data_IF_725422149597
#
_entry.id   IF_725422149597
#
_cell.length_a   1.000
_cell.length_b   1.000
_cell.length_c   1.000
_cell.angle_alpha   90.00
_cell.angle_beta   90.00
_cell.angle_gamma   90.00
#
_symmetry.space_group_name_H-M   'P 1'
#
loop_
_entity.id
_entity.type
_entity.pdbx_description
1 polymer ?
#
# COMPACT_ATOMS: atom_id res chain seq x y z
N UNK A 1 20.97 29.05 -20.42
CA UNK A 1 20.06 28.19 -20.36
C UNK A 1 18.62 29.04 -20.77
N UNK A 2 17.95 30.15 -21.12
CA UNK A 2 16.85 30.95 -21.81
C UNK A 2 16.08 29.97 -22.73
N UNK A 3 16.72 29.08 -23.69
CA UNK A 3 15.91 28.41 -24.39
C UNK A 3 15.87 26.73 -23.90
N UNK A 4 15.87 26.52 -22.43
CA UNK A 4 16.02 25.10 -22.40
C UNK A 4 15.72 25.12 -20.64
N UNK A 5 13.95 25.73 -20.67
CA UNK A 5 13.85 25.47 -19.02
C UNK A 5 12.81 24.62 -18.94
N UNK A 6 12.52 24.15 -17.59
CA UNK A 6 11.91 23.32 -17.01
C UNK A 6 10.28 22.82 -18.06
N UNK A 7 10.01 24.25 -18.65
CA UNK A 7 8.56 23.70 -19.46
C UNK A 7 9.12 23.25 -20.31
N UNK A 8 9.70 23.64 -21.60
CA UNK A 8 10.47 23.27 -22.74
C UNK A 8 10.70 21.13 -22.23
N UNK A 9 11.18 21.06 -20.97
CA UNK A 9 11.77 19.81 -20.99
C UNK A 9 10.46 19.30 -20.56
N UNK A 10 9.65 19.61 -19.64
CA UNK A 10 8.30 18.78 -20.32
C UNK A 10 7.46 18.65 -21.24
N UNK A 11 7.42 19.54 -22.01
CA UNK A 11 6.94 19.77 -23.34
C UNK A 11 7.42 18.66 -24.04
N UNK A 12 8.88 18.34 -23.89
CA UNK A 12 9.31 17.49 -24.90
C UNK A 12 9.56 16.02 -24.37
N UNK A 13 10.13 16.09 -23.31
CA UNK A 13 10.52 14.51 -22.36
C UNK A 13 9.13 13.98 -21.60
N UNK A 14 8.36 14.62 -21.26
CA UNK A 14 7.05 14.49 -20.66
C UNK A 14 5.77 14.44 -21.27
N UNK A 15 6.25 14.54 -22.65
CA UNK A 15 4.90 14.62 -23.91
C UNK A 15 3.93 13.36 -23.92
N UNK A 16 4.25 12.34 -24.16
CA UNK A 16 3.21 11.21 -24.11
C UNK A 16 3.37 10.51 -23.09
N UNK A 17 3.62 11.04 -21.64
CA UNK A 17 4.08 9.75 -20.26
C UNK A 17 2.10 9.27 -19.90
N UNK A 18 2.20 7.95 -20.40
CA UNK A 18 1.03 7.39 -19.63
C UNK A 18 0.04 8.48 -18.28
N UNK A 19 -1.78 8.32 -18.20
CA UNK A 19 -1.59 8.41 -16.86
C UNK A 19 -1.71 7.45 -15.79
N UNK A 20 -1.45 6.39 -16.16
CA UNK A 20 -0.71 5.46 -15.03
C UNK A 20 0.64 4.91 -14.52
N UNK A 21 1.22 5.73 -15.37
CA UNK A 21 2.94 5.76 -15.35
C UNK A 21 2.92 6.98 -13.74
N UNK A 22 4.10 6.08 -12.88
CA UNK A 22 4.27 6.53 -11.86
C UNK A 22 5.26 7.93 -11.85
N UNK A 23 4.99 9.25 -11.14
CA UNK A 23 5.79 10.14 -11.30
C UNK A 23 6.07 10.20 -10.11
N UNK A 24 7.43 10.10 -9.70
CA UNK A 24 7.88 10.12 -8.18
C UNK A 24 8.07 11.60 -7.84
N UNK A 25 7.43 11.68 -6.05
CA UNK A 25 7.77 12.61 -5.37
C UNK A 25 8.93 12.89 -4.59
N UNK A 26 8.90 14.12 -3.36
CA UNK A 26 10.11 14.20 -2.58
C UNK A 26 10.15 13.28 -2.01
N UNK A 27 8.96 12.54 -1.17
CA UNK A 27 9.75 11.26 -0.47
C UNK A 27 9.84 9.98 -1.06
N UNK A 28 9.44 9.90 -1.84
CA UNK A 28 9.36 8.66 -2.75
C UNK A 28 11.29 8.26 -2.87
N UNK A 29 11.68 6.60 -2.74
CA UNK A 29 12.98 6.22 -2.79
C UNK A 29 13.30 6.43 -3.97
N UNK A 30 14.93 6.39 -3.83
CA UNK A 30 16.07 6.41 -5.08
C UNK A 30 15.37 6.16 -6.55
N UNK A 31 15.31 4.93 -6.09
CA UNK A 31 15.02 4.13 -7.84
C UNK A 31 14.22 4.28 -8.28
N UNK A 32 13.00 4.72 -7.41
CA UNK A 32 11.67 5.50 -8.48
C UNK A 32 12.38 7.31 -8.96
N UNK A 33 13.07 7.97 -8.42
CA UNK A 33 13.41 8.84 -9.26
C UNK A 33 14.87 8.44 -9.95
N UNK A 34 15.35 7.67 -9.87
CA UNK A 34 16.40 7.16 -10.60
C UNK A 34 15.61 7.14 -11.85
N UNK A 35 15.25 6.28 -11.96
CA UNK A 35 14.40 5.71 -13.08
C UNK A 35 13.52 6.58 -14.00
N UNK A 36 13.05 7.34 -13.08
CA UNK A 36 11.93 8.43 -13.93
C UNK A 36 13.17 9.32 -14.90
N UNK A 37 14.25 9.58 -13.92
CA UNK A 37 15.09 10.55 -14.99
C UNK A 37 15.85 9.92 -16.17
N UNK A 38 16.06 8.34 -16.15
CA UNK A 38 16.16 7.67 -16.85
C UNK A 38 15.69 7.48 -17.92
N UNK A 39 14.08 7.03 -17.74
CA UNK A 39 13.10 6.91 -18.62
C UNK A 39 12.51 8.28 -19.50
N UNK A 40 12.87 9.26 -18.83
CA UNK A 40 12.59 10.93 -19.55
C UNK A 40 13.78 11.00 -20.73
N UNK A 41 15.17 11.10 -20.17
CA UNK A 41 15.94 11.61 -20.58
C UNK A 41 17.01 10.60 -21.23
N UNK A 42 17.52 9.62 -20.86
CA UNK A 42 18.23 8.67 -21.07
C UNK A 42 17.68 7.71 -21.92
N UNK A 43 16.46 7.03 -22.11
CA UNK A 43 15.93 6.02 -23.19
C UNK A 43 14.56 6.92 -23.63
N UNK A 44 14.52 8.01 -23.34
CA UNK A 44 13.10 8.83 -23.83
C UNK A 44 11.75 8.12 -24.30
N UNK A 45 11.71 7.62 -23.20
CA UNK A 45 10.32 6.71 -23.44
C UNK A 45 9.40 7.40 -23.67
N UNK A 46 9.03 9.05 -22.91
CA UNK A 46 7.58 9.33 -23.23
C UNK A 46 8.03 10.64 -24.64
N UNK A 47 8.69 10.87 -25.26
CA UNK A 47 9.08 11.86 -26.32
C UNK A 47 8.05 11.59 -27.59
N UNK A 48 7.56 10.41 -27.65
CA UNK A 48 6.75 9.84 -29.06
C UNK A 48 5.75 9.32 -28.01
N UNK A 49 4.55 8.99 -28.99
CA UNK A 49 3.17 8.56 -28.30
C UNK A 49 3.63 6.92 -28.82
N UNK A 50 3.28 6.13 -27.78
CA UNK A 50 4.19 4.66 -27.52
C UNK A 50 2.67 3.76 -27.41
N UNK A 51 2.53 2.55 -28.15
CA UNK A 51 1.31 2.01 -27.16
C UNK A 51 2.33 1.54 -26.05
N UNK A 52 1.86 1.54 -24.91
CA UNK A 52 2.60 0.83 -23.66
C UNK A 52 1.80 -0.72 -23.75
N UNK A 53 3.12 -1.34 -23.22
CA UNK A 53 2.69 -3.11 -23.40
C UNK A 53 2.03 -2.85 -22.43
N UNK A 54 0.45 -2.96 -22.86
CA UNK A 54 -0.56 -3.30 -21.75
C UNK A 54 -1.48 -4.75 -22.80
N UNK A 55 -0.51 -5.91 -22.01
CA UNK A 55 -0.29 -7.08 -22.63
C UNK A 55 0.19 -7.61 -21.76
N UNK A 56 0.64 -9.38 -21.77
CA UNK A 56 0.70 -10.31 -21.08
C UNK A 56 2.32 -10.31 -20.61
N UNK A 57 2.82 -10.23 -19.53
CA UNK A 57 4.54 -9.87 -18.84
C UNK A 57 4.59 -11.59 -17.94
N UNK A 58 5.86 -12.49 -18.70
CA UNK A 58 6.91 -12.75 -17.62
C UNK A 58 7.68 -12.46 -17.26
N UNK A 59 8.54 -13.12 -16.16
CA UNK A 59 9.85 -12.49 -15.70
C UNK A 59 10.20 -13.01 -14.65
N UNK A 60 10.92 -12.54 -14.06
CA UNK A 60 11.23 -13.66 -12.55
C UNK A 60 11.72 -12.57 -11.69
N UNK A 61 11.60 -12.74 -10.34
CA UNK A 61 11.27 -11.84 -9.63
C UNK A 61 11.86 -12.60 -7.78
N UNK A 62 12.78 -12.36 -7.41
CA UNK A 62 12.97 -12.43 -5.25
C UNK A 62 11.96 -12.67 -4.94
N UNK A 63 11.37 -13.71 -4.45
CA UNK A 63 10.11 -13.17 -3.64
C UNK A 63 10.55 -14.17 -2.50
N UNK A 64 10.30 -13.07 -1.71
CA UNK A 64 9.82 -13.69 0.04
C UNK A 64 8.87 -14.89 0.77
N UNK A 65 9.73 -16.13 0.83
CA UNK A 65 8.47 -17.23 1.27
C UNK A 65 7.92 -16.40 2.62
N UNK A 66 6.57 -17.45 2.69
CA UNK A 66 5.69 -17.00 3.78
C UNK A 66 6.41 -17.65 5.03
N UNK A 67 6.96 -18.47 5.49
CA UNK A 67 7.08 -19.66 6.26
C UNK A 67 8.95 -19.52 6.75
N UNK A 68 9.86 -19.87 5.91
CA UNK A 68 10.82 -19.67 5.39
C UNK A 68 11.80 -18.40 5.45
N UNK A 69 11.45 -17.24 5.60
CA UNK A 69 11.58 -16.18 5.37
C UNK A 69 12.71 -15.23 4.51
N UNK A 70 13.17 -16.50 3.09
CA UNK A 70 14.14 -16.06 2.84
C UNK A 70 13.50 -15.78 1.51
N UNK A 71 14.28 -15.20 0.08
CA UNK A 71 14.01 -14.77 -1.17
C UNK A 71 14.43 -15.88 -1.85
N UNK A 72 13.08 -15.98 -2.78
CA UNK A 72 14.07 -17.10 -3.48
C UNK A 72 13.05 -16.49 -5.19
N UNK A 73 14.43 -16.83 -6.39
CA UNK A 73 13.48 -16.65 -7.66
C UNK A 73 12.48 -17.15 -7.93
N UNK A 74 11.46 -16.52 -8.38
CA UNK A 74 10.15 -16.90 -8.56
C UNK A 74 9.71 -16.42 -10.02
N UNK A 75 9.17 -17.43 -10.80
CA UNK A 75 8.07 -16.92 -12.23
C UNK A 75 7.09 -16.13 -12.10
N UNK A 76 7.13 -15.12 -12.63
CA UNK A 76 5.69 -14.44 -12.45
C UNK A 76 5.29 -13.85 -13.58
N UNK A 77 4.09 -14.42 -13.71
CA UNK A 77 2.86 -13.77 -15.04
C UNK A 77 1.88 -13.18 -14.51
N UNK A 78 2.02 -12.01 -15.43
CA UNK A 78 0.83 -11.45 -15.69
C UNK A 78 -0.53 -11.20 -16.64
N UNK A 79 -1.27 -11.72 -16.95
CA UNK A 79 -2.36 -12.09 -17.67
C UNK A 79 -2.98 -11.85 -17.53
N UNK A 80 -3.12 -10.66 -18.61
CA UNK A 80 -4.03 -9.32 -19.31
C UNK A 80 -5.87 -9.77 -19.48
N UNK A 81 -5.97 -10.77 -20.26
CA UNK A 81 -6.87 -11.12 -20.50
C UNK A 81 -7.91 -12.04 -19.23
N UNK A 82 -7.09 -12.55 -18.27
CA UNK A 82 -7.63 -12.82 -16.79
C UNK A 82 -7.50 -12.15 -15.82
N UNK A 83 -6.91 -11.10 -16.00
CA UNK A 83 -6.44 -9.94 -15.36
C UNK A 83 -6.30 -10.32 -13.58
N UNK A 84 -4.88 -11.12 -13.82
CA UNK A 84 -4.75 -12.20 -12.61
C UNK A 84 -2.99 -11.82 -12.56
N UNK A 85 -2.63 -11.46 -11.72
CA UNK A 85 -0.53 -11.56 -11.62
C UNK A 85 -0.86 -13.27 -11.05
N UNK A 86 0.13 -13.90 -11.52
CA UNK A 86 0.62 -15.23 -10.94
C UNK A 86 1.79 -15.57 -10.98
N UNK A 87 2.40 -16.29 -10.10
CA UNK A 87 3.56 -16.52 -9.04
C UNK A 87 3.62 -18.43 -9.59
N UNK A 88 5.01 -18.56 -10.21
CA UNK A 88 5.33 -20.54 -9.84
C UNK A 88 6.29 -20.66 -9.28
N UNK A 89 6.35 -22.03 -8.56
CA UNK A 89 7.18 -22.32 -7.77
C UNK A 89 8.23 -22.96 -8.86
N UNK A 90 8.68 -24.10 -7.92
CA UNK A 90 9.10 -25.62 -8.71
C UNK A 90 8.19 -26.16 -10.37
N UNK A 91 7.03 -26.34 -9.65
CA UNK A 91 5.73 -26.66 -10.89
C UNK A 91 5.92 -25.26 -11.74
N UNK A 92 6.19 -25.73 -13.17
CA UNK A 92 5.76 -24.57 -13.71
C UNK A 92 4.44 -24.21 -14.45
N UNK A 93 3.35 -25.33 -14.64
CA UNK A 93 2.00 -25.99 -14.99
C UNK A 93 1.02 -24.85 -14.14
N UNK A 94 0.88 -24.95 -12.60
CA UNK A 94 0.42 -24.87 -11.87
C UNK A 94 0.26 -23.77 -10.85
N UNK A 95 0.17 -22.62 -11.06
CA UNK A 95 0.55 -21.34 -10.31
C UNK A 95 0.29 -21.48 -8.73
N UNK A 96 1.02 -21.13 -7.69
CA UNK A 96 1.72 -21.16 -6.49
C UNK A 96 0.59 -20.56 -5.92
N UNK A 97 0.40 -19.14 -6.33
CA UNK A 97 -0.64 -18.02 -5.97
C UNK A 97 -1.31 -17.42 -7.01
N UNK A 98 -2.60 -16.98 -6.82
CA UNK A 98 -2.59 -16.21 -8.01
C UNK A 98 -3.29 -14.71 -7.42
N UNK A 99 -3.09 -13.10 -7.99
CA UNK A 99 -3.27 -12.38 -7.71
C UNK A 99 -4.46 -11.84 -7.89
N UNK A 100 -5.61 -11.50 -8.25
CA UNK A 100 -6.42 -10.45 -8.86
C UNK A 100 -5.96 -9.30 -8.90
N UNK A 101 -5.85 -8.86 -10.33
CA UNK A 101 -6.29 -7.27 -10.12
C UNK A 101 -6.64 -6.08 -9.64
N UNK A 102 -7.97 -7.04 -9.26
CA UNK A 102 -9.11 -5.61 -8.50
C UNK A 102 -8.88 -5.57 -7.44
N UNK A 103 -7.85 -6.37 -6.68
CA UNK A 103 -7.85 -6.16 -4.95
C UNK A 103 -6.61 -5.81 -4.73
N UNK A 104 -5.60 -5.82 -5.88
CA UNK A 104 -4.03 -5.66 -6.16
C UNK A 104 -3.91 -4.01 -5.63
N UNK A 105 -2.78 -4.03 -4.52
CA UNK A 105 -2.06 -2.69 -4.41
C UNK A 105 -0.07 -3.23 -4.44
N UNK A 106 -0.08 -2.10 -4.88
CA UNK A 106 2.08 -2.05 -4.96
C UNK A 106 2.56 -0.69 -4.64
N UNK A 107 3.46 -1.39 -4.05
CA UNK A 107 4.08 0.26 -2.75
C UNK A 107 5.81 -0.30 -2.80
N UNK A 108 6.68 0.20 -3.33
CA UNK A 108 7.93 0.41 -2.53
C UNK A 108 8.31 0.51 -1.36
N UNK A 109 8.91 -0.37 -0.35
CA UNK A 109 9.01 -0.40 0.59
C UNK A 109 10.29 -0.80 0.95
N UNK A 110 11.43 -0.07 0.26
CA UNK A 110 12.69 -0.72 0.48
C UNK A 110 13.39 -1.01 1.95
N UNK A 111 13.13 0.01 2.66
CA UNK A 111 13.89 0.25 4.29
C UNK A 111 13.21 -1.22 5.13
N UNK A 112 11.46 -1.17 4.85
CA UNK A 112 11.11 -2.58 5.59
C UNK A 112 11.40 -3.78 5.27
N UNK A 113 11.82 -4.03 3.80
CA UNK A 113 12.37 -5.14 3.21
C UNK A 113 13.68 -5.12 3.23
N UNK A 114 14.96 -4.50 3.92
CA UNK A 114 16.04 -4.46 3.60
C UNK A 114 16.62 -4.67 2.20
N UNK A 115 16.34 -4.10 0.76
CA UNK A 115 16.72 -3.96 -0.56
C UNK A 115 15.95 -2.88 -0.66
N UNK A 116 16.98 -2.01 -1.64
CA UNK A 116 16.61 -0.46 -2.03
C UNK A 116 15.85 -0.70 -3.41
N UNK A 117 15.50 -1.73 -4.25
CA UNK A 117 14.59 -2.10 -4.86
C UNK A 117 13.37 -3.33 -4.32
N UNK A 118 13.04 -3.37 -3.18
CA UNK A 118 11.69 -3.95 -2.03
C UNK A 118 10.46 -3.01 -2.62
N UNK A 119 9.04 -4.29 -2.98
CA UNK A 119 8.17 -4.11 -4.02
C UNK A 119 7.23 -4.93 -2.40
N UNK A 120 6.21 -4.10 -1.99
CA UNK A 120 5.51 -4.61 -1.23
C UNK A 120 4.13 -5.03 -2.26
N UNK A 121 3.73 -6.02 -2.83
CA UNK A 121 2.44 -6.34 -3.30
C UNK A 121 1.64 -6.79 -2.14
N UNK A 122 0.15 -5.87 -2.36
CA UNK A 122 -0.96 -6.91 -0.88
C UNK A 122 -1.90 -6.83 -2.12
N UNK A 123 -3.00 -7.88 -1.55
CA UNK A 123 -4.55 -7.95 -2.03
C UNK A 123 -4.91 -8.95 -0.87
N UNK A 124 -6.14 -8.53 -1.48
CA UNK A 124 -7.41 -9.53 -0.09
C UNK A 124 -7.24 -11.10 -0.69
N UNK A 125 -7.07 -11.75 0.48
CA UNK A 125 -7.20 -13.13 -0.06
C UNK A 125 -7.55 -13.43 1.40
N UNK A 126 -8.95 -14.94 1.39
CA UNK A 126 -9.76 -15.21 2.28
C UNK A 126 -10.34 -14.04 3.17
N UNK A 127 -10.73 -13.08 2.78
CA UNK A 127 -11.10 -11.36 3.34
C UNK A 127 -9.93 -11.03 4.02
N UNK A 128 -8.13 -11.73 4.17
CA UNK A 128 -7.66 -10.92 4.56
C UNK A 128 -6.86 -10.10 3.80
N UNK A 129 -5.19 -9.11 4.29
CA UNK A 129 -4.63 -8.80 3.15
C UNK A 129 -4.01 -9.98 3.64
N UNK A 130 -3.48 -10.07 2.50
CA UNK A 130 -1.87 -10.82 1.85
C UNK A 130 -1.18 -9.83 1.67
N UNK A 131 0.62 -10.13 2.25
CA UNK A 131 1.40 -9.44 1.73
C UNK A 131 2.59 -10.43 1.03
N UNK A 132 3.10 -9.69 -0.01
CA UNK A 132 4.48 -10.59 -0.33
C UNK A 132 5.50 -9.51 -1.01
N UNK A 133 6.45 -9.75 -0.20
CA UNK A 133 7.65 -9.24 -0.47
C UNK A 133 8.63 -9.57 -1.64
N UNK A 134 9.12 -8.96 -2.67
CA UNK A 134 9.31 -9.30 -4.25
C UNK A 134 10.97 -8.21 -4.05
N UNK A 135 11.52 -8.04 -5.15
CA UNK A 135 12.74 -7.01 -5.66
C UNK A 135 13.11 -7.94 -6.95
N UNK A 136 13.79 -7.01 -7.32
CA UNK A 136 14.56 -7.15 -8.53
C UNK A 136 16.05 -6.94 -8.31
N UNK A 137 17.09 -7.30 -9.00
CA UNK A 137 18.39 -6.79 -8.82
C UNK A 137 18.46 -5.92 -9.68
N UNK A 138 18.29 -5.74 -10.90
CA UNK A 138 17.73 -4.33 -11.82
C UNK A 138 16.51 -3.70 -11.18
N UNK A 139 17.30 -2.38 -11.16
CA UNK A 139 15.93 -1.21 -10.64
C UNK A 139 14.98 -0.89 -11.96
N UNK A 140 15.78 -1.03 -13.00
CA UNK A 140 14.69 -0.63 -13.94
C UNK A 140 13.57 -2.08 -14.30
N UNK A 141 14.08 -3.17 -13.90
CA UNK A 141 12.52 -4.62 -14.42
C UNK A 141 11.86 -4.14 -13.40
N UNK A 142 12.23 -4.00 -11.72
CA UNK A 142 11.27 -3.40 -10.80
C UNK A 142 10.34 -2.42 -11.19
N UNK A 143 10.84 -1.09 -11.58
CA UNK A 143 9.85 -0.28 -11.46
C UNK A 143 9.24 -0.39 -12.98
N UNK A 144 9.50 -1.30 -13.61
CA UNK A 144 8.49 -1.58 -14.95
C UNK A 144 7.61 -2.64 -14.58
N UNK A 145 8.13 -3.60 -13.59
CA UNK A 145 6.72 -4.58 -13.35
C UNK A 145 5.88 -3.28 -12.31
N UNK A 146 6.34 -2.41 -11.41
CA UNK A 146 5.65 -1.59 -10.75
C UNK A 146 4.70 -0.82 -12.03
N UNK A 147 5.40 -0.14 -12.99
CA UNK A 147 4.56 0.56 -13.44
C UNK A 147 3.39 -0.68 -14.60
N UNK A 148 3.55 -1.49 -14.91
CA UNK A 148 2.93 -2.96 -15.48
C UNK A 148 1.70 -2.97 -14.94
N UNK A 149 2.03 -3.12 -13.15
CA UNK A 149 0.61 -3.28 -12.02
C UNK A 149 -0.29 -2.28 -12.06
N UNK A 150 0.22 -0.99 -12.42
CA UNK A 150 -0.07 0.21 -12.36
C UNK A 150 -1.25 0.63 -13.36
N UNK A 151 -0.56 -0.03 -14.66
CA UNK A 151 -1.24 -0.01 -15.91
C UNK A 151 -2.45 -1.20 -16.05
N UNK A 152 -2.65 -2.07 -15.71
CA UNK A 152 -3.01 -3.16 -15.10
C UNK A 152 -4.66 -2.59 -14.34
N UNK A 153 -3.78 -1.86 -13.37
CA UNK A 153 -4.81 -1.77 -11.98
C UNK A 153 -5.41 -0.41 -12.65
N UNK A 154 -5.20 0.68 -13.38
CA UNK A 154 -5.89 1.83 -14.42
C UNK A 154 -6.71 1.26 -15.26
N UNK A 155 -6.48 0.30 -16.03
CA UNK A 155 -7.86 -0.58 -17.35
C UNK A 155 -8.29 -1.20 -16.18
N UNK A 156 -8.35 -1.52 -15.53
CA UNK A 156 -9.35 -2.52 -14.17
C UNK A 156 -10.33 -1.34 -13.29
N UNK A 157 -9.53 -0.46 -13.18
CA UNK A 157 -10.64 0.56 -12.72
C UNK A 157 -11.51 2.13 -13.48
N UNK A 158 -10.89 1.79 -14.83
CA UNK A 158 -11.43 2.23 -16.09
C UNK A 158 -12.48 1.62 -16.48
N UNK A 159 -12.80 0.52 -16.46
CA UNK A 159 -13.78 -0.54 -16.45
C UNK A 159 -14.86 -0.77 -15.48
N UNK A 160 -14.35 -0.68 -14.39
CA UNK A 160 -14.67 -0.93 -13.10
C UNK A 160 -16.33 0.20 -13.12
N UNK A 161 -15.57 1.50 -13.55
CA UNK A 161 -15.78 2.51 -13.03
C UNK A 161 -15.85 3.83 -14.17
N UNK A 162 -16.86 3.39 -15.48
CA UNK A 162 -16.82 3.81 -16.61
C UNK A 162 -17.33 5.46 -16.73
N UNK A 163 -17.95 5.91 -15.68
CA UNK A 163 -18.36 7.59 -15.67
C UNK A 163 -17.46 7.87 -14.69
N UNK A 164 -16.75 7.43 -13.83
CA UNK A 164 -15.37 8.23 -13.54
C UNK A 164 -14.69 9.39 -14.24
N UNK A 165 -14.36 10.25 -14.22
CA UNK A 165 -12.81 10.72 -15.17
C UNK A 165 -11.70 10.15 -14.09
N UNK A 166 -10.70 9.62 -15.21
CA UNK A 166 -9.32 9.64 -14.69
C UNK A 166 -8.51 10.31 -13.92
N UNK A 167 -9.22 11.58 -13.87
CA UNK A 167 -7.90 12.22 -12.63
C UNK A 167 -8.71 11.68 -11.32
N UNK A 168 -9.55 10.90 -10.82
CA UNK A 168 -10.19 10.41 -10.06
C UNK A 168 -10.00 9.00 -9.45
N UNK A 169 -9.34 8.40 -10.75
CA UNK A 169 -9.21 6.65 -10.61
C UNK A 169 -7.67 7.02 -10.18
N UNK A 170 -6.52 7.63 -11.21
CA UNK A 170 -5.25 8.05 -10.95
C UNK A 170 -4.64 7.63 -9.63
N UNK A 171 -5.34 8.54 -8.49
CA UNK A 171 -4.90 7.98 -6.94
C UNK A 171 -5.07 6.78 -6.38
N UNK A 172 -6.48 6.12 -6.84
CA UNK A 172 -6.56 4.31 -6.96
C UNK A 172 -5.80 3.43 -7.34
N UNK A 173 -4.98 3.82 -8.50
CA UNK A 173 -4.48 2.78 -9.19
C UNK A 173 -3.54 2.26 -8.10
N UNK A 174 -2.61 2.50 -7.34
CA UNK A 174 -1.85 1.79 -6.05
C UNK A 174 -1.75 3.33 -5.04
N UNK A 175 -1.33 2.63 -3.94
CA UNK A 175 -1.62 3.69 -2.69
C UNK A 175 -0.64 2.99 -1.91
N UNK A 176 0.52 4.42 -1.20
CA UNK A 176 1.36 4.51 -0.13
C UNK A 176 0.81 4.28 1.15
N UNK A 177 1.24 3.52 2.09
CA UNK A 177 0.98 3.73 3.07
C UNK A 177 1.24 4.87 3.86
N UNK A 178 0.41 5.98 4.62
CA UNK A 178 0.07 7.11 5.24
C UNK A 178 0.99 7.29 6.49
N UNK A 179 0.73 6.25 6.92
CA UNK A 179 2.25 6.21 7.97
C UNK A 179 2.00 4.21 7.95
N UNK A 180 3.36 3.79 8.69
CA UNK A 180 3.83 2.74 9.30
C UNK A 180 4.80 3.09 10.32
N UNK A 181 4.70 1.87 10.69
CA UNK A 181 5.94 2.15 12.23
C UNK A 181 5.02 1.01 13.60
N UNK A 182 5.77 0.71 14.64
CA UNK A 182 5.46 -0.01 16.10
C UNK A 182 4.65 1.12 16.90
N UNK A 183 3.52 0.05 17.33
CA UNK A 183 2.80 0.68 18.17
C UNK A 183 2.45 -0.86 19.15
N UNK A 184 2.40 -0.24 20.73
CA UNK A 184 1.95 -1.19 21.62
C UNK A 184 0.52 -1.13 21.72
N UNK A 185 -0.04 -2.07 21.30
CA UNK A 185 -1.95 -2.44 21.76
C UNK A 185 -1.98 -3.21 23.07
N UNK A 186 -3.13 -2.93 23.70
CA UNK A 186 -3.98 -4.24 24.38
C UNK A 186 -4.87 -4.64 23.75
N UNK A 187 -5.32 -5.79 24.38
CA UNK A 187 -6.78 -6.21 23.89
C UNK A 187 -7.91 -5.33 24.44
N UNK A 188 -8.96 -6.01 24.07
CA UNK A 188 -10.78 -5.56 23.87
C UNK A 188 -10.99 -4.87 25.74
N UNK A 189 -10.80 -5.96 26.24
CA UNK A 189 -11.03 -5.58 28.26
C UNK A 189 -9.99 -4.69 28.51
N UNK A 190 -9.06 -3.64 27.98
CA UNK A 190 -8.12 -2.75 28.04
C UNK A 190 -7.00 -3.61 29.74
N UNK A 191 -7.48 -5.12 29.77
CA UNK A 191 -6.47 -5.93 30.73
C UNK A 191 -5.70 -6.50 30.74
N UNK A 192 -5.42 -6.57 29.18
CA UNK A 192 -4.63 -7.82 28.53
C UNK A 192 -3.68 -6.86 28.48
N UNK A 193 -2.24 -7.78 28.38
CA UNK A 193 -0.98 -7.27 28.54
C UNK A 193 -0.82 -6.74 27.18
N UNK A 194 -0.47 -5.50 27.04
CA UNK A 194 0.53 -4.86 25.93
C UNK A 194 1.14 -5.93 25.04
N UNK A 195 0.79 -5.90 23.46
CA UNK A 195 1.39 -6.24 22.99
C UNK A 195 2.34 -5.45 21.76
N UNK A 196 3.11 -4.73 21.39
CA UNK A 196 4.25 -4.59 20.36
C UNK A 196 4.07 -4.97 19.55
N UNK A 197 3.37 -4.03 18.03
CA UNK A 197 3.08 -4.30 16.75
C UNK A 197 3.13 -3.72 16.01
N UNK A 198 3.77 -4.30 14.41
CA UNK A 198 3.60 -2.99 13.45
C UNK A 198 2.49 -2.50 13.01
N UNK A 199 2.41 -1.40 12.29
CA UNK A 199 0.82 -0.65 11.78
C UNK A 199 1.18 -0.07 10.92
N UNK A 200 0.16 -0.67 9.87
CA UNK A 200 0.12 0.24 8.45
C UNK A 200 -1.14 0.94 8.30
N UNK A 201 -0.85 2.19 8.14
CA UNK A 201 -2.29 2.88 7.94
C UNK A 201 -2.54 3.46 6.17
N UNK A 202 -3.55 2.89 5.76
CA UNK A 202 -3.81 3.40 4.24
C UNK A 202 -4.93 4.55 4.44
N UNK A 203 -4.59 5.51 4.23
CA UNK A 203 -5.73 6.23 4.94
C UNK A 203 -6.86 6.56 3.61
N UNK A 204 -6.73 6.05 2.31
CA UNK A 204 -7.59 5.73 1.57
C UNK A 204 -8.70 4.72 1.25
N UNK A 205 -8.20 3.90 2.19
CA UNK A 205 -8.69 2.79 2.09
C UNK A 205 -9.44 2.78 3.80
N UNK A 206 -9.13 3.62 4.21
CA UNK A 206 -9.47 3.97 6.07
C UNK A 206 -9.61 2.58 6.84
N UNK A 207 -7.87 2.15 6.97
CA UNK A 207 -7.61 0.85 7.57
C UNK A 207 -6.39 0.74 8.12
N UNK A 208 -6.26 0.62 9.43
CA UNK A 208 -4.93 1.01 10.11
C UNK A 208 -4.77 -0.80 10.49
N UNK A 209 -3.95 -2.09 9.56
CA UNK A 209 -4.04 -2.78 9.99
C UNK A 209 -2.23 -3.02 10.77
N UNK A 210 -2.62 -4.28 11.72
CA UNK A 210 -1.50 -4.63 12.56
C UNK A 210 -1.10 -5.88 12.43
N UNK A 211 0.48 -6.22 12.62
CA UNK A 211 1.04 -7.46 12.25
C UNK A 211 1.98 -7.55 13.64
N UNK A 212 2.48 -9.03 13.75
CA UNK A 212 3.61 -9.65 14.92
C UNK A 212 4.95 -9.10 14.15
N UNK A 213 5.34 -8.52 12.95
CA UNK A 213 6.21 -8.39 12.52
C UNK A 213 5.81 -7.79 11.18
N UNK A 214 6.88 -6.61 10.37
CA UNK A 214 6.82 -5.95 9.45
C UNK A 214 6.70 -6.51 8.45
N UNK A 215 7.38 -7.81 7.65
CA UNK A 215 7.35 -8.68 6.87
C UNK A 215 6.46 -10.09 7.15
N UNK A 216 5.68 -9.61 7.76
CA UNK A 216 4.47 -10.77 8.22
C UNK A 216 3.36 -11.02 6.94
N UNK A 217 3.21 -12.23 6.19
CA UNK A 217 2.50 -12.54 5.05
C UNK A 217 1.04 -11.90 5.07
N UNK A 218 0.23 -11.81 6.57
CA UNK A 218 -0.81 -11.38 6.72
C UNK A 218 -0.89 -10.88 8.12
N UNK A 219 -2.55 -10.04 8.05
CA UNK A 219 -2.75 -8.88 9.09
C UNK A 219 -3.07 -9.71 10.35
N UNK A 220 -2.69 -9.43 11.57
CA UNK A 220 -3.75 -10.02 12.90
C UNK A 220 -4.70 -9.44 12.96
N UNK A 221 -4.84 -8.58 12.33
CA UNK A 221 -6.64 -7.76 12.62
C UNK A 221 -5.94 -6.07 12.21
N UNK A 222 -6.98 -5.35 12.54
CA UNK A 222 -7.22 -3.94 12.19
C UNK A 222 -8.10 -3.05 12.68
N UNK A 223 -8.25 -1.78 12.58
CA UNK A 223 -9.22 -0.57 12.82
C UNK A 223 -9.51 -0.01 11.47
N UNK A 224 -10.75 -0.08 11.00
CA UNK A 224 -11.66 0.93 9.95
C UNK A 224 -11.66 1.97 10.99
N UNK A 225 -11.24 3.55 10.11
CA UNK A 225 -11.09 4.05 10.68
C UNK A 225 -12.02 5.15 9.64
N UNK A 226 -13.61 5.12 10.12
CA UNK A 226 -14.77 6.13 9.60
C UNK A 226 -14.77 7.78 10.33
N UNK A 227 -15.44 8.03 9.69
CA UNK A 227 -15.73 9.63 10.50
C UNK A 227 -16.13 9.88 11.57
N UNK A 228 -16.13 11.43 11.50
CA UNK A 228 -16.70 12.14 13.38
C UNK A 228 -18.27 11.71 13.14
N UNK A 229 -19.41 11.73 11.95
CA UNK A 229 -20.25 11.67 12.24
C UNK A 229 -21.04 10.05 12.04
N UNK A 230 -20.03 9.26 12.09
CA UNK A 230 -19.93 7.52 12.25
C UNK A 230 -19.31 7.50 13.67
N UNK A 231 -19.44 8.53 14.44
CA UNK A 231 -19.10 7.76 15.66
C UNK A 231 -17.67 7.83 16.28
N UNK A 232 -16.58 7.72 14.99
CA UNK A 232 -15.20 7.59 15.30
C UNK A 232 -14.68 9.19 15.61
N UNK A 233 -13.61 8.92 16.55
CA UNK A 233 -12.93 9.95 17.53
C UNK A 233 -11.78 9.49 17.89
N UNK A 234 -10.41 10.13 17.82
CA UNK A 234 -9.19 9.70 18.40
C UNK A 234 -9.13 11.00 19.53
N UNK A 235 -8.45 10.60 20.33
CA UNK A 235 -8.22 11.06 21.94
C UNK A 235 -6.48 11.05 21.93
N UNK A 236 -5.88 11.84 22.66
CA UNK A 236 -4.11 11.85 23.31
C UNK A 236 -4.49 11.09 24.70
N UNK A 237 -3.47 10.89 25.50
CA UNK A 237 -3.48 10.39 26.52
C UNK A 237 -3.93 8.42 26.67
N UNK A 238 -4.72 8.43 28.15
CA UNK A 238 -4.81 6.44 28.28
C UNK A 238 -5.43 6.36 29.11
N UNK A 239 -6.89 5.89 29.04
CA UNK A 239 -7.47 5.63 30.22
C UNK A 239 -7.43 5.22 31.61
N UNK A 240 -7.87 5.33 32.83
CA UNK A 240 -7.87 5.15 33.86
C UNK A 240 -7.23 3.69 33.90
N UNK A 241 -6.78 3.29 34.96
CA UNK A 241 -7.11 1.20 35.04
C UNK A 241 -6.63 0.65 34.12
N UNK A 242 -6.02 1.05 32.93
CA UNK A 242 -5.18 0.10 32.03
C UNK A 242 -4.16 -0.31 32.80
N UNK A 243 -4.01 -1.51 31.84
CA UNK A 243 -2.62 -2.15 32.15
C UNK A 243 -1.46 -1.63 31.83
N UNK A 244 -0.13 -1.63 32.56
CA UNK A 244 0.77 -0.64 32.52
C UNK A 244 1.76 -1.44 30.83
N UNK A 245 1.97 -0.12 30.03
CA UNK A 245 2.35 -0.62 29.33
C UNK A 245 4.06 -0.28 29.27
N UNK A 246 5.19 -0.29 27.88
CA UNK A 246 6.19 -0.16 28.09
C UNK A 246 6.44 1.06 28.19
N UNK A 247 5.58 1.63 27.37
CA UNK A 247 5.83 3.18 26.77
C UNK A 247 4.55 4.02 27.37
N UNK A 248 4.63 5.22 27.92
CA UNK A 248 3.63 5.88 28.86
C UNK A 248 3.18 6.95 28.12
N UNK A 249 3.19 7.44 26.54
CA UNK A 249 2.98 7.94 25.47
C UNK A 249 2.05 7.19 24.76
N UNK A 250 0.45 7.46 24.65
CA UNK A 250 -0.80 6.75 24.11
C UNK A 250 -1.43 7.52 23.91
N UNK A 251 -2.73 6.92 22.86
CA UNK A 251 -3.79 7.57 22.51
C UNK A 251 -4.93 6.48 22.53
N UNK A 252 -5.78 6.80 22.18
CA UNK A 252 -7.37 5.96 22.08
C UNK A 252 -8.10 6.39 21.09
N UNK A 253 -8.39 5.03 19.97
CA UNK A 253 -9.19 5.48 18.66
C UNK A 253 -10.36 5.16 19.49
N UNK A 254 -11.82 5.67 19.63
CA UNK A 254 -12.66 5.05 19.31
C UNK A 254 -13.57 5.09 17.97
N UNK A 255 -14.13 4.01 18.30
CA UNK A 255 -15.10 3.60 17.03
C UNK A 255 -16.42 3.35 17.70
N UNK A 256 -17.76 3.28 16.85
CA UNK A 256 -18.94 2.71 17.74
C UNK A 256 -19.29 1.74 18.36
N UNK A 257 -18.46 0.38 18.13
CA UNK A 257 -18.16 -0.83 19.14
C UNK A 257 -17.32 -0.95 19.74
N UNK A 258 -16.25 -0.18 20.01
CA UNK A 258 -14.70 -0.16 21.26
C UNK A 258 -13.94 0.40 20.84
N UNK A 259 -13.33 1.02 22.34
CA UNK A 259 -11.86 1.89 21.96
C UNK A 259 -10.68 0.74 21.75
N UNK A 260 -9.72 1.24 20.53
CA UNK A 260 -8.57 0.73 20.73
C UNK A 260 -7.72 2.00 21.48
N UNK A 261 -6.83 1.16 22.04
CA UNK A 261 -5.91 1.95 23.12
C UNK A 261 -4.51 1.34 22.54
N UNK A 262 -3.65 2.40 22.09
CA UNK A 262 -2.45 2.58 21.44
C UNK A 262 -0.98 3.18 22.43
N UNK A 263 0.17 3.18 22.54
CA UNK A 263 0.96 3.52 22.96
C UNK A 263 1.97 3.41 22.09
N UNK A 264 2.70 4.58 21.71
CA UNK A 264 3.64 4.91 21.28
C UNK A 264 5.46 5.27 21.79
N UNK A 265 6.40 4.87 20.78
CA UNK A 265 7.93 5.08 22.00
C UNK A 265 8.03 6.16 22.43
N UNK A 266 7.64 7.35 21.54
CA UNK A 266 7.65 9.09 22.09
C UNK A 266 6.68 9.66 21.55
N UNK A 267 6.46 11.30 22.18
CA UNK A 267 5.42 12.03 21.46
C UNK A 267 5.35 12.47 20.21
N UNK A 268 6.61 12.33 19.45
CA UNK A 268 6.58 12.77 18.19
C UNK A 268 5.76 11.77 17.26
N UNK A 269 6.08 10.32 17.83
CA UNK A 269 5.76 9.53 16.54
C UNK A 269 4.44 9.42 16.96
N UNK A 270 3.49 9.61 18.14
CA UNK A 270 2.25 9.68 18.72
C UNK A 270 1.56 10.75 18.06
N UNK A 271 2.16 12.11 18.26
CA UNK A 271 1.36 13.35 17.27
C UNK A 271 1.59 13.03 16.05
N UNK A 272 2.40 12.62 14.97
CA UNK A 272 2.30 12.31 13.69
C UNK A 272 1.10 11.09 13.38
N UNK A 273 0.93 10.13 14.61
CA UNK A 273 -0.21 9.09 14.21
C UNK A 273 -1.26 10.28 14.26
N UNK A 274 -1.64 10.74 15.26
CA UNK A 274 -2.78 11.60 16.04
C UNK A 274 -2.83 12.35 14.89
N UNK A 275 -2.39 13.19 14.29
CA UNK A 275 -2.29 14.15 12.75
C UNK A 275 -3.08 13.71 11.87
N UNK A 276 -2.41 12.57 11.52
CA UNK A 276 -2.97 11.71 10.45
C UNK A 276 -4.54 11.05 10.59
N UNK A 277 -4.93 10.76 11.95
CA UNK A 277 -6.02 9.95 12.20
C UNK A 277 -7.40 11.04 12.03
N UNK A 278 -6.80 12.72 12.75
CA UNK A 278 -7.24 13.33 13.30
C UNK A 278 -8.15 13.41 11.27
N UNK A 279 -6.88 14.23 10.36
CA UNK A 279 -7.35 14.33 9.17
C UNK A 279 -7.67 12.99 8.32
N UNK A 280 -7.88 12.00 8.38
CA UNK A 280 -9.01 10.84 8.13
C UNK A 280 -10.15 10.45 8.89
N UNK A 281 -10.51 11.35 9.90
CA UNK A 281 -11.17 10.98 10.89
C UNK A 281 -12.69 12.76 10.79
N UNK A 282 -11.89 13.49 10.01
CA UNK A 282 -12.68 14.30 9.26
C UNK A 282 -13.19 14.47 8.35
N UNK A 283 -12.73 13.69 7.09
CA UNK A 283 -13.15 13.64 6.17
C UNK A 283 -14.72 12.45 5.80
N UNK A 284 -15.91 12.77 5.09
CA UNK A 284 -16.92 12.47 5.22
C UNK A 284 -16.48 11.04 4.74
N UNK A 285 -17.37 9.70 4.81
CA UNK A 285 -17.46 8.54 4.09
C UNK A 285 -18.11 9.02 3.16
N UNK A 286 -17.49 7.81 1.79
CA UNK A 286 -18.61 7.90 0.93
C UNK A 286 -19.21 6.56 0.95
N UNK A 287 -20.22 6.11 0.10
CA UNK A 287 -20.74 4.99 -0.17
C UNK A 287 -20.00 3.77 -0.40
N UNK A 288 -19.20 3.78 -0.82
CA UNK A 288 -18.14 2.75 -0.80
C UNK A 288 -17.37 2.69 0.34
N UNK A 289 -17.07 3.53 1.41
CA UNK A 289 -16.17 3.45 2.61
C UNK A 289 -17.06 2.90 3.64
N UNK A 290 -18.72 3.07 3.25
CA UNK A 290 -19.61 2.66 4.08
C UNK A 290 -19.73 0.85 4.07
N UNK A 291 -19.91 0.41 2.62
CA UNK A 291 -20.18 -1.27 2.21
C UNK A 291 -18.74 -1.70 2.68
N UNK A 292 -17.14 -0.88 2.71
CA UNK A 292 -16.18 -1.43 3.33
C UNK A 292 -15.90 -1.32 4.53
N UNK A 293 -16.19 -0.81 5.59
CA UNK A 293 -16.69 -0.87 7.04
C UNK A 293 -17.79 -1.53 7.60
N UNK A 294 -18.35 -2.27 6.48
CA UNK A 294 -19.50 -3.14 7.13
C UNK A 294 -19.11 -4.59 6.70
N UNK A 295 -18.25 -4.54 5.22
CA UNK A 295 -17.22 -5.97 5.16
C UNK A 295 -16.48 -6.22 6.25
N UNK A 296 -15.56 -4.95 6.78
CA UNK A 296 -14.71 -5.42 8.03
C UNK A 296 -15.06 -5.89 9.26
N UNK A 297 -16.52 -5.10 9.83
CA UNK A 297 -16.93 -5.68 10.74
C UNK A 297 -17.14 -6.98 10.85
N UNK A 298 -17.99 -7.31 9.87
CA UNK A 298 -18.23 -9.41 9.53
C UNK A 298 -17.06 -9.46 9.61
N UNK A 299 -16.21 -9.47 9.24
CA UNK A 299 -14.77 -9.87 9.29
C UNK A 299 -13.91 -10.60 10.97
N UNK A 300 -14.34 -9.19 11.44
CA UNK A 300 -14.06 -8.98 13.24
C UNK A 300 -15.05 -9.80 13.77
N UNK A 301 -16.31 -10.17 13.52
CA UNK A 301 -17.09 -10.83 14.05
C UNK A 301 -16.91 -12.30 13.99
N UNK A 302 -16.18 -12.95 12.88
CA UNK A 302 -16.48 -14.41 12.77
C UNK A 302 -14.77 -14.52 13.54
#
# INVERSE_FOLDING_TARGET
MKAHGNLRAKEKYEAFVPPFYYKPRVRDCMILKEEWIKAKYERREFEFKRDYPTGDKEGYLWKRGRDNRQFLKRRFVYSESERLLKYYTNNPTVPKGTIPIRSLNAMFQGDKIGHAHGLEITYVQDRQTRNLFVYHEDGKEIVAWFNLLRAARFNYLRGAFPGTPEAELIPKITRNYSKAGYMEKTGPTHKEPFKKRWFNLDAEQRKLLYYKKPLDAFEQGGVFIGSKEQGYAVSEGLPRGIRKSKWDTGFVIKTPWREFVFTCENTNDQKEWLEILREIISRPMTEEDCKEEALFQRRQSQ
#
